data_IF_122363220199
#
_entry.id   IF_122363220199
#
_cell.length_a   1.000
_cell.length_b   1.000
_cell.length_c   1.000
_cell.angle_alpha   90.00
_cell.angle_beta   90.00
_cell.angle_gamma   90.00
#
_symmetry.space_group_name_H-M   'P 1'
#
loop_
_entity.id
_entity.type
_entity.pdbx_description
1 polymer ?
#
# COMPACT_ATOMS: atom_id res chain seq x y z
N UNK A 1 -4.23 49.13 32.16
CA UNK A 1 -3.95 48.18 30.97
C UNK A 1 -3.03 46.88 31.13
N UNK A 2 -2.93 46.09 31.72
CA UNK A 2 -1.77 45.16 31.92
C UNK A 2 -1.25 44.09 30.50
N UNK A 3 -0.28 44.22 30.05
CA UNK A 3 0.27 43.44 28.91
C UNK A 3 0.37 42.04 29.31
N UNK A 4 -0.36 41.06 28.93
CA UNK A 4 -0.23 39.49 28.50
C UNK A 4 0.73 39.27 27.86
N UNK A 5 1.77 38.50 28.38
CA UNK A 5 3.09 38.03 27.65
C UNK A 5 2.50 36.73 27.48
N UNK A 6 2.39 36.46 26.27
CA UNK A 6 2.27 35.05 25.97
C UNK A 6 3.79 34.12 25.51
N UNK A 7 3.19 33.17 26.58
CA UNK A 7 4.24 31.88 27.09
C UNK A 7 4.59 30.99 25.86
N UNK A 8 5.32 31.01 25.36
CA UNK A 8 5.90 30.25 24.20
C UNK A 8 6.18 28.50 25.15
N UNK A 9 5.10 27.49 24.97
CA UNK A 9 5.40 26.08 25.38
C UNK A 9 6.74 25.66 25.11
N UNK A 10 7.60 25.50 25.71
CA UNK A 10 9.02 24.90 25.70
C UNK A 10 8.64 23.51 25.35
N UNK A 11 8.92 23.09 23.58
CA UNK A 11 9.34 21.79 23.20
C UNK A 11 10.56 20.96 23.65
N UNK A 12 9.31 19.92 24.32
CA UNK A 12 10.01 18.54 25.41
C UNK A 12 9.79 17.60 24.38
N UNK A 13 11.34 17.56 23.67
CA UNK A 13 12.06 16.40 23.05
C UNK A 13 13.19 16.09 23.78
N UNK A 14 12.59 14.64 24.29
CA UNK A 14 13.64 13.96 25.03
C UNK A 14 15.08 13.71 24.38
N UNK A 15 16.09 14.25 25.29
CA UNK A 15 17.29 13.72 24.83
C UNK A 15 17.93 12.17 25.52
N UNK A 16 18.31 11.82 24.49
CA UNK A 16 19.52 10.65 24.36
C UNK A 16 19.90 10.83 25.50
N UNK A 17 20.01 9.61 26.66
CA UNK A 17 21.24 9.41 27.64
C UNK A 17 22.11 8.58 27.18
N UNK A 18 23.18 8.64 26.81
CA UNK A 18 24.11 7.79 26.92
C UNK A 18 24.57 6.68 28.07
N UNK A 19 23.92 5.48 28.16
CA UNK A 19 24.70 4.97 29.04
C UNK A 19 25.66 3.76 28.21
N UNK A 20 27.01 3.81 28.93
CA UNK A 20 28.02 2.58 28.44
C UNK A 20 27.90 1.46 28.95
N UNK A 21 27.77 0.01 28.39
CA UNK A 21 27.58 -1.03 28.92
C UNK A 21 28.93 -2.31 28.03
N UNK A 22 29.26 -2.76 29.02
CA UNK A 22 30.40 -3.86 28.99
C UNK A 22 30.41 -4.97 27.62
N UNK A 23 31.55 -5.15 26.85
CA UNK A 23 31.59 -6.46 26.27
C UNK A 23 30.61 -7.98 27.01
N UNK A 24 30.42 -8.28 25.56
CA UNK A 24 29.88 -9.83 26.04
C UNK A 24 29.18 -10.22 24.46
N UNK A 25 29.98 -11.27 23.74
CA UNK A 25 30.02 -11.77 22.61
C UNK A 25 28.99 -12.02 22.22
N UNK A 26 28.62 -11.27 20.90
CA UNK A 26 27.60 -11.66 19.89
C UNK A 26 28.04 -12.22 18.35
N UNK A 27 28.32 -13.17 18.43
CA UNK A 27 29.25 -14.23 16.89
C UNK A 27 27.86 -14.15 16.18
N UNK A 28 27.86 -13.51 14.84
CA UNK A 28 27.35 -13.71 13.55
C UNK A 28 25.99 -14.82 13.44
N UNK A 29 24.77 -13.84 13.59
CA UNK A 29 23.93 -14.23 12.87
C UNK A 29 23.54 -13.39 12.05
N UNK A 30 23.95 -12.22 12.29
CA UNK A 30 23.07 -11.15 11.65
C UNK A 30 23.73 -11.54 10.18
N UNK A 31 25.12 -11.77 9.62
CA UNK A 31 25.57 -11.82 8.29
C UNK A 31 24.85 -12.39 7.48
N UNK A 32 24.40 -13.78 7.75
CA UNK A 32 23.60 -14.79 7.05
C UNK A 32 21.93 -14.56 6.85
N UNK A 33 21.22 -13.36 7.56
CA UNK A 33 20.02 -13.06 7.70
C UNK A 33 20.15 -12.09 6.30
N UNK A 34 21.22 -11.25 6.37
CA UNK A 34 21.30 -10.08 5.57
C UNK A 34 21.38 -10.16 4.22
N UNK A 35 22.71 -11.54 4.32
CA UNK A 35 22.46 -12.35 2.84
C UNK A 35 21.10 -12.30 2.36
N UNK A 36 20.55 -13.15 3.08
CA UNK A 36 19.38 -13.85 2.43
C UNK A 36 17.82 -12.75 2.19
N UNK A 37 18.01 -11.61 2.52
CA UNK A 37 17.14 -10.76 2.93
C UNK A 37 17.71 -9.60 1.08
N UNK A 38 19.05 -9.44 1.19
CA UNK A 38 19.51 -8.81 -0.41
C UNK A 38 19.56 -9.59 -1.35
N UNK A 39 19.57 -11.04 -0.92
CA UNK A 39 19.22 -11.96 -2.15
C UNK A 39 17.52 -11.73 -2.70
N UNK A 40 16.84 -11.81 -1.52
CA UNK A 40 15.08 -11.72 -1.59
C UNK A 40 14.86 -10.57 -2.78
N UNK A 41 15.48 -9.32 -2.23
CA UNK A 41 15.52 -8.05 -2.29
C UNK A 41 15.30 -8.17 -4.08
N UNK A 42 16.75 -8.22 -4.08
CA UNK A 42 17.12 -8.50 -5.90
C UNK A 42 16.39 -9.44 -6.80
N UNK A 43 15.91 -10.41 -6.23
CA UNK A 43 15.13 -10.94 -6.79
C UNK A 43 13.90 -10.56 -7.20
N UNK A 44 13.50 -10.40 -6.34
CA UNK A 44 11.99 -9.20 -6.29
C UNK A 44 11.99 -8.24 -7.39
N UNK A 45 13.14 -7.61 -7.20
CA UNK A 45 13.14 -6.29 -8.43
C UNK A 45 13.57 -7.21 -9.77
N UNK A 46 13.94 -8.11 -9.93
CA UNK A 46 13.96 -8.51 -10.93
C UNK A 46 12.69 -9.42 -11.76
N UNK A 47 11.87 -9.17 -10.95
CA UNK A 47 10.36 -9.16 -11.63
C UNK A 47 9.60 -7.97 -12.16
N UNK A 48 10.50 -7.04 -12.07
CA UNK A 48 9.96 -5.58 -12.60
C UNK A 48 8.81 -5.22 -12.03
N UNK A 49 8.71 -4.98 -10.66
CA UNK A 49 7.24 -4.68 -9.88
C UNK A 49 6.86 -3.36 -10.08
N UNK A 50 5.90 -2.93 -10.34
CA UNK A 50 5.14 -1.69 -10.09
C UNK A 50 5.91 -0.72 -9.57
N UNK A 51 6.02 0.33 -9.63
CA UNK A 51 6.20 1.38 -9.19
C UNK A 51 5.29 2.41 -8.59
N UNK A 52 4.78 2.36 -7.34
CA UNK A 52 3.29 3.50 -6.90
C UNK A 52 4.33 4.75 -6.41
N UNK A 53 3.81 5.66 -7.63
CA UNK A 53 4.37 7.08 -7.22
C UNK A 53 2.94 8.12 -7.15
N UNK A 54 2.20 7.99 -6.20
CA UNK A 54 1.09 8.49 -5.62
C UNK A 54 0.86 10.44 -5.95
N UNK A 55 1.95 10.65 -6.57
CA UNK A 55 1.75 12.09 -6.97
C UNK A 55 0.97 12.20 -8.39
N UNK A 56 1.09 11.18 -8.96
CA UNK A 56 0.50 10.57 -10.50
C UNK A 56 -1.15 10.14 -10.68
N UNK A 57 -1.71 10.59 -11.03
CA UNK A 57 -3.38 10.02 -11.40
C UNK A 57 -3.35 8.83 -12.63
N UNK A 58 -1.37 8.33 -12.80
CA UNK A 58 -1.60 6.84 -13.69
C UNK A 58 -1.30 5.97 -12.82
N UNK A 59 -1.06 6.51 -11.55
CA UNK A 59 -1.16 5.10 -10.35
C UNK A 59 -2.04 4.14 -10.44
N UNK A 60 -3.01 3.18 -10.55
CA UNK A 60 -4.12 2.43 -10.20
C UNK A 60 -3.66 1.96 -9.01
N UNK A 61 -3.88 2.22 -7.47
CA UNK A 61 -3.59 1.68 -6.44
C UNK A 61 -4.27 0.18 -6.18
N UNK A 62 -5.39 -0.24 -6.79
CA UNK A 62 -5.19 -1.62 -6.82
C UNK A 62 -4.64 -2.51 -7.87
N UNK A 63 -4.40 -1.97 -8.86
CA UNK A 63 -3.53 -2.40 -10.18
C UNK A 63 -1.84 -2.67 -9.37
N UNK A 64 -1.60 -1.72 -8.83
CA UNK A 64 -0.34 -2.17 -8.07
C UNK A 64 -0.38 -2.66 -6.87
N UNK A 65 -1.11 -3.29 -6.07
CA UNK A 65 -1.47 -3.84 -4.96
C UNK A 65 -1.52 -5.56 -5.71
N UNK A 66 -2.17 -5.59 -6.44
CA UNK A 66 -2.51 -6.59 -7.27
C UNK A 66 -0.98 -7.35 -8.10
N UNK A 67 -0.79 -6.20 -8.92
CA UNK A 67 0.86 -6.72 -9.59
C UNK A 67 1.62 -7.10 -8.52
N UNK A 68 2.06 -6.70 -6.82
CA UNK A 68 3.08 -7.13 -5.78
C UNK A 68 2.43 -8.04 -5.32
N UNK A 69 0.97 -8.51 -5.22
CA UNK A 69 0.32 -9.71 -4.57
C UNK A 69 1.35 -11.26 -5.73
N UNK A 70 1.20 -10.76 -7.05
CA UNK A 70 0.88 -12.03 -7.87
C UNK A 70 2.83 -11.92 -7.72
N UNK A 71 3.66 -10.71 -7.60
CA UNK A 71 5.14 -11.42 -7.62
C UNK A 71 5.57 -11.68 -6.40
N UNK A 72 4.78 -11.86 -5.27
CA UNK A 72 4.77 -12.37 -4.23
C UNK A 72 4.57 -14.00 -4.20
N UNK A 73 3.62 -14.33 -4.56
CA UNK A 73 3.40 -15.59 -4.59
C UNK A 73 4.11 -16.34 -5.69
N UNK A 74 4.58 -15.62 -6.68
CA UNK A 74 5.43 -16.47 -7.71
C UNK A 74 6.77 -16.64 -7.21
N UNK A 75 6.92 -15.87 -6.35
CA UNK A 75 8.05 -15.90 -5.54
C UNK A 75 7.99 -16.91 -4.37
N UNK A 76 7.09 -17.43 -3.77
CA UNK A 76 7.04 -18.17 -3.18
C UNK A 76 6.96 -17.55 -1.26
N UNK A 77 6.87 -16.19 -1.82
CA UNK A 77 7.20 -15.26 0.19
C UNK A 77 6.31 -15.49 1.17
N UNK A 78 6.06 -15.68 2.19
CA UNK A 78 5.38 -15.46 3.20
C UNK A 78 4.58 -14.47 3.53
N UNK A 79 3.43 -14.25 3.43
CA UNK A 79 2.72 -12.58 4.00
C UNK A 79 3.26 -11.57 4.88
N UNK A 80 4.04 -12.42 6.07
CA UNK A 80 4.41 -11.47 7.27
C UNK A 80 5.97 -11.04 7.01
N UNK A 81 6.58 -11.12 4.95
CA UNK A 81 7.93 -10.92 4.84
C UNK A 81 7.41 -10.17 3.50
N UNK A 82 6.27 -10.61 2.69
CA UNK A 82 5.99 -10.33 1.40
C UNK A 82 5.55 -8.36 1.19
N UNK A 83 4.97 -8.07 2.66
CA UNK A 83 5.20 -6.68 3.00
C UNK A 83 6.13 -5.78 2.63
N UNK A 84 7.06 -6.12 3.60
CA UNK A 84 8.05 -4.94 3.79
C UNK A 84 8.76 -5.31 1.93
N UNK A 85 8.51 -6.30 1.46
CA UNK A 85 9.92 -6.31 -0.42
C UNK A 85 8.92 -4.98 -1.09
N UNK A 86 7.42 -4.81 -0.60
CA UNK A 86 6.25 -3.90 -1.53
C UNK A 86 6.57 -2.68 -0.70
N UNK A 87 6.96 -2.49 0.46
CA UNK A 87 7.18 -1.07 1.63
C UNK A 87 8.32 -0.54 0.66
N UNK A 88 9.26 -1.25 0.14
CA UNK A 88 10.54 -1.09 -0.58
C UNK A 88 10.34 -0.34 -2.29
N UNK A 89 9.00 -0.75 -2.61
CA UNK A 89 8.89 -0.10 -3.71
C UNK A 89 8.19 1.25 -3.91
N UNK A 90 7.47 1.47 -2.29
CA UNK A 90 7.21 2.78 -1.95
C UNK A 90 7.98 3.43 -2.04
N UNK A 91 8.17 5.25 -3.04
CA UNK A 91 9.08 6.39 -2.95
C UNK A 91 8.44 7.36 -2.34
N UNK A 92 9.21 8.12 -2.21
CA UNK A 92 8.51 9.51 -1.71
C UNK A 92 7.66 9.57 -0.32
N UNK A 93 6.40 10.68 -0.75
CA UNK A 93 5.70 10.71 0.44
C UNK A 93 5.40 9.33 1.17
N UNK A 94 5.04 8.60 0.08
CA UNK A 94 4.30 7.01 0.44
C UNK A 94 5.05 6.08 1.50
N UNK A 95 6.46 6.05 1.42
CA UNK A 95 7.59 5.56 2.28
C UNK A 95 7.17 6.17 3.62
N UNK A 96 7.39 7.30 3.52
CA UNK A 96 7.33 8.08 4.81
C UNK A 96 5.66 8.00 5.61
N UNK A 97 4.65 8.24 5.02
CA UNK A 97 3.46 7.33 5.43
C UNK A 97 3.26 6.16 5.62
N UNK A 98 4.14 4.84 4.95
CA UNK A 98 4.50 3.58 5.86
C UNK A 98 5.30 3.75 6.82
N UNK A 99 6.10 4.72 7.14
CA UNK A 99 7.23 3.97 8.14
C UNK A 99 6.34 4.97 9.36
N UNK A 100 5.71 6.01 8.99
CA UNK A 100 4.94 6.40 10.19
C UNK A 100 3.76 5.45 10.44
N UNK A 101 3.03 4.98 10.05
CA UNK A 101 2.24 3.72 10.14
C UNK A 101 2.54 2.12 10.84
N UNK A 102 3.95 2.05 10.71
CA UNK A 102 4.78 1.13 10.93
C UNK A 102 4.64 1.53 12.21
N UNK A 103 5.72 2.62 12.79
CA UNK A 103 5.70 2.99 13.33
C UNK A 103 4.96 3.49 15.23
N UNK A 104 3.36 3.46 14.46
CA UNK A 104 2.33 4.40 15.29
C UNK A 104 1.63 2.83 15.91
N UNK A 105 1.82 1.95 15.63
CA UNK A 105 1.62 0.59 15.95
C UNK A 105 2.18 0.08 17.57
N UNK A 106 1.82 -0.72 18.21
CA UNK A 106 1.70 -0.89 19.64
C UNK A 106 2.80 -1.65 19.70
N UNK A 107 4.12 -1.90 20.82
CA UNK A 107 5.09 -3.49 20.50
C UNK A 107 4.16 -4.83 20.53
N UNK A 108 3.02 -4.77 21.33
CA UNK A 108 2.11 -5.87 21.85
C UNK A 108 1.14 -6.24 19.97
N UNK A 109 1.29 -5.57 19.01
CA UNK A 109 0.34 -5.70 18.13
C UNK A 109 1.22 -6.97 17.58
N UNK A 110 0.07 -7.44 16.72
CA UNK A 110 0.33 -8.67 15.74
C UNK A 110 1.37 -8.50 14.68
N UNK A 111 2.23 -9.68 14.02
CA UNK A 111 2.87 -9.09 12.86
C UNK A 111 2.27 -8.72 11.80
N UNK A 112 2.51 -8.03 11.30
CA UNK A 112 1.79 -7.26 10.03
C UNK A 112 1.38 -8.85 8.94
N UNK A 113 0.17 -8.58 8.55
CA UNK A 113 0.20 -10.08 7.59
C UNK A 113 -0.48 -8.92 6.32
N UNK A 114 -0.25 -9.75 5.12
CA UNK A 114 -0.74 -8.61 3.80
C UNK A 114 -1.87 -8.21 3.91
N UNK A 115 -2.97 -8.32 4.60
CA UNK A 115 -4.22 -8.04 4.47
C UNK A 115 -4.21 -6.29 5.05
N UNK A 116 -3.58 -6.24 6.47
CA UNK A 116 -3.21 -5.13 7.30
C UNK A 116 -2.76 -4.23 6.20
N UNK A 117 -1.14 -4.51 5.54
CA UNK A 117 -0.80 -3.80 4.84
C UNK A 117 -1.80 -2.75 3.50
N UNK A 118 -2.46 -3.98 2.86
CA UNK A 118 -3.06 -4.14 1.85
C UNK A 118 -4.57 -3.10 1.80
N UNK A 119 -5.45 -3.41 3.38
CA UNK A 119 -6.22 -2.26 3.55
C UNK A 119 -5.40 -1.07 4.01
N UNK A 120 -4.62 -0.86 4.36
CA UNK A 120 -3.92 0.51 5.30
C UNK A 120 -3.73 1.20 3.87
N UNK A 121 -2.64 0.76 2.96
CA UNK A 121 -2.20 1.40 1.46
C UNK A 121 -3.74 1.36 0.80
N UNK A 122 -4.63 0.94 0.83
CA UNK A 122 -5.62 1.23 -0.43
C UNK A 122 -6.23 2.81 0.46
N UNK A 123 -7.04 2.51 1.55
CA UNK A 123 -7.51 3.96 2.54
C UNK A 123 -6.67 4.93 2.72
N UNK A 124 -5.14 5.20 2.91
CA UNK A 124 -4.04 6.28 2.16
C UNK A 124 -4.54 6.60 0.50
N UNK A 125 -4.21 5.72 -0.25
CA UNK A 125 -3.88 5.66 -1.69
C UNK A 125 -5.36 5.67 -2.82
N UNK A 126 -6.36 5.08 -1.72
CA UNK A 126 -7.83 5.67 -2.68
C UNK A 126 -8.60 6.20 -1.17
N UNK A 127 -8.49 7.00 -1.87
CA UNK A 127 -9.79 7.55 -0.61
C UNK A 127 -10.75 7.81 -1.19
N UNK A 128 -12.08 7.48 0.28
CA UNK A 128 -14.00 7.81 -0.15
C UNK A 128 -13.70 8.30 -1.69
N UNK A 129 -13.63 9.32 -1.71
CA UNK A 129 -13.83 10.12 -2.68
C UNK A 129 -13.79 9.40 -4.13
N UNK A 130 -12.38 9.48 -4.43
CA UNK A 130 -12.11 8.35 -5.76
C UNK A 130 -12.93 7.14 -5.76
N UNK A 131 -13.50 6.35 -4.63
CA UNK A 131 -14.19 5.16 -4.46
C UNK A 131 -15.32 5.48 -5.33
N UNK A 132 -15.86 6.85 -4.45
CA UNK A 132 -17.43 6.76 -4.98
C UNK A 132 -17.48 7.41 -6.17
N UNK A 133 -16.42 7.92 -6.39
CA UNK A 133 -16.38 8.78 -8.17
C UNK A 133 -15.83 7.41 -8.86
N UNK A 134 -15.29 6.72 -8.83
CA UNK A 134 -14.98 5.50 -9.77
C UNK A 134 -16.76 4.59 -9.62
N UNK A 135 -17.25 4.06 -8.22
CA UNK A 135 -18.69 3.24 -8.19
C UNK A 135 -19.68 4.23 -9.00
N UNK A 136 -19.28 5.52 -9.13
CA UNK A 136 -20.39 6.22 -10.23
C UNK A 136 -20.48 6.16 -11.02
N UNK A 137 -18.94 6.17 -12.09
CA UNK A 137 -18.52 5.99 -13.11
C UNK A 137 -18.60 4.44 -13.68
N UNK A 138 -18.92 3.40 -12.67
CA UNK A 138 -19.53 2.27 -12.85
C UNK A 138 -20.89 1.75 -13.05
N UNK A 139 -21.51 2.74 -12.33
CA UNK A 139 -22.58 2.69 -12.42
C UNK A 139 -23.74 3.23 -13.33
N UNK A 140 -23.04 3.91 -14.14
CA UNK A 140 -23.45 5.08 -15.20
C UNK A 140 -22.89 4.66 -16.44
N UNK A 141 -22.00 3.42 -16.49
CA UNK A 141 -21.02 3.39 -17.46
C UNK A 141 -21.88 2.53 -18.55
N UNK A 142 -22.12 2.69 -19.73
CA UNK A 142 -23.16 2.14 -21.22
C UNK A 142 -21.92 2.38 -22.12
N UNK A 143 -22.26 1.37 -22.41
CA UNK A 143 -21.52 0.82 -23.95
C UNK A 143 -21.55 1.89 -24.75
N UNK A 144 -22.49 2.91 -25.19
CA UNK A 144 -22.06 4.10 -26.30
C UNK A 144 -21.53 3.32 -27.77
N UNK A 145 -20.92 4.44 -28.25
CA UNK A 145 -20.18 3.95 -29.09
C UNK A 145 -19.00 2.68 -29.39
N UNK A 146 -18.78 2.38 -28.14
CA UNK A 146 -17.53 1.43 -28.07
C UNK A 146 -17.85 0.19 -28.55
N UNK A 147 -16.80 -0.64 -29.22
CA UNK A 147 -17.22 -2.13 -29.48
C UNK A 147 -17.49 -2.68 -28.40
N UNK A 148 -18.09 -4.01 -28.75
CA UNK A 148 -18.41 -4.85 -27.39
C UNK A 148 -16.99 -5.09 -26.45
N UNK A 149 -15.85 -5.66 -27.20
CA UNK A 149 -14.91 -5.79 -26.91
C UNK A 149 -14.13 -4.65 -25.69
N UNK A 150 -14.05 -3.68 -26.60
CA UNK A 150 -13.70 -2.54 -25.55
C UNK A 150 -14.17 -1.74 -24.05
N UNK A 151 -15.48 -2.04 -24.64
CA UNK A 151 -16.89 -2.03 -23.30
C UNK A 151 -16.46 -3.42 -22.64
N UNK A 152 -16.28 -4.84 -23.09
CA UNK A 152 -15.71 -5.61 -21.92
C UNK A 152 -14.84 -5.19 -21.06
N UNK A 153 -14.00 -4.54 -21.80
CA UNK A 153 -12.50 -4.38 -21.28
C UNK A 153 -13.09 -3.26 -20.11
N UNK A 154 -13.52 -2.42 -20.58
CA UNK A 154 -13.77 -1.34 -19.54
C UNK A 154 -14.35 -2.01 -18.47
N UNK A 155 -15.51 -2.13 -18.67
CA UNK A 155 -16.21 -2.85 -17.89
C UNK A 155 -15.25 -3.67 -16.87
N UNK A 156 -14.67 -4.35 -17.09
CA UNK A 156 -14.03 -5.76 -16.44
C UNK A 156 -12.82 -4.71 -15.05
N UNK A 157 -12.22 -3.74 -15.71
CA UNK A 157 -11.55 -2.84 -15.30
C UNK A 157 -12.10 -2.32 -13.52
N UNK A 158 -13.34 -1.20 -14.75
CA UNK A 158 -14.07 -0.91 -13.47
C UNK A 158 -14.51 -1.24 -12.32
N UNK A 159 -15.03 -3.03 -12.49
CA UNK A 159 -15.81 -4.28 -11.66
C UNK A 159 -14.77 -4.03 -10.74
N UNK A 160 -12.99 -3.90 -10.89
CA UNK A 160 -12.53 -3.99 -9.55
C UNK A 160 -12.46 -3.08 -8.56
N UNK A 161 -13.17 -1.50 -8.96
CA UNK A 161 -13.34 -0.56 -7.81
C UNK A 161 -14.93 -1.05 -6.99
N UNK A 162 -15.43 -1.56 -7.59
CA UNK A 162 -17.09 -2.29 -6.95
C UNK A 162 -17.06 -3.15 -7.26
N UNK A 163 -16.72 -4.16 -6.39
CA UNK A 163 -16.91 -5.80 -6.37
C UNK A 163 -18.03 -6.64 -6.23
N UNK A 164 -18.76 -5.62 -5.40
CA UNK A 164 -19.95 -5.66 -4.38
C UNK A 164 -21.37 -5.43 -6.01
N UNK A 165 -21.12 -4.85 -6.39
CA UNK A 165 -21.86 -4.02 -7.69
C UNK A 165 -21.83 -4.75 -9.30
N UNK A 166 -20.76 -5.57 -9.25
CA UNK A 166 -20.67 -6.88 -10.29
C UNK A 166 -21.96 -7.57 -10.41
N UNK A 167 -22.73 -8.54 -9.76
CA UNK A 167 -23.75 -9.15 -9.83
C UNK A 167 -25.00 -8.23 -10.61
N UNK A 168 -25.10 -6.98 -9.85
CA UNK A 168 -26.15 -6.35 -10.08
C UNK A 168 -26.20 -5.88 -11.53
N UNK A 169 -24.34 -5.55 -12.12
CA UNK A 169 -24.51 -4.84 -13.02
C UNK A 169 -24.19 -5.51 -14.16
N UNK A 170 -24.36 -7.52 -14.24
CA UNK A 170 -23.88 -8.51 -15.16
C UNK A 170 -25.59 -8.58 -15.25
N UNK A 171 -26.15 -8.00 -14.51
CA UNK A 171 -28.12 -8.44 -15.00
C UNK A 171 -28.27 -6.91 -15.97
N UNK A 172 -27.68 -5.87 -15.22
CA UNK A 172 -28.05 -4.93 -16.66
C UNK A 172 -27.17 -5.02 -17.69
N UNK A 173 -26.11 -5.30 -17.94
CA UNK A 173 -25.75 -5.83 -19.35
C UNK A 173 -26.49 -7.13 -20.06
N UNK A 174 -27.05 -7.73 -19.71
CA UNK A 174 -27.95 -8.74 -20.18
C UNK A 174 -29.26 -8.23 -21.07
N UNK A 175 -29.51 -7.06 -20.39
CA UNK A 175 -30.77 -6.30 -20.35
C UNK A 175 -30.36 -5.07 -21.92
N UNK A 176 -29.22 -4.99 -22.49
CA UNK A 176 -28.68 -3.96 -23.06
C UNK A 176 -28.37 -5.02 -24.58
N UNK A 177 -28.68 -5.70 -24.32
CA UNK A 177 -28.60 -6.79 -25.79
C UNK A 177 -29.46 -6.33 -26.94
#
# INVERSE_FOLDING_TARGET
>A
MPTNTVKVPKSSFPQRARTTTSEGTIVTNSSSQELSTVTRIRDFLRMNPLVFMGSKVEGDPHNFIDNMWKILKVMHVIETEGFKLVAYQLKNVENILYEQWEESRDEEADAIIWHEFEENFLDHFFPQDLREANEEEFVNFKQGEMSVKEYGLKFAQLSCYAPEMVPNMRFKMRKFV
#
